data_IF_158331684268
#
_entry.id   IF_158331684268
#
_cell.length_a   1.000
_cell.length_b   1.000
_cell.length_c   1.000
_cell.angle_alpha   90.00
_cell.angle_beta   90.00
_cell.angle_gamma   90.00
#
_symmetry.space_group_name_H-M   'P 1'
#
loop_
_entity.id
_entity.type
_entity.pdbx_description
1 polymer ?
#
# COMPACT_ATOMS: atom_id res chain seq x y z
N UNK A 1 27.96 -4.70 -17.86
CA UNK A 1 26.95 -3.79 -16.46
C UNK A 1 25.62 -5.36 -16.15
N UNK A 2 25.27 -4.95 -15.32
CA UNK A 2 24.43 -5.81 -14.60
C UNK A 2 22.59 -4.95 -15.11
N UNK A 3 21.79 -5.90 -15.27
CA UNK A 3 20.57 -5.60 -14.87
C UNK A 3 20.62 -4.62 -14.02
N UNK A 4 19.73 -3.60 -14.13
CA UNK A 4 19.11 -2.65 -12.52
C UNK A 4 18.36 -3.65 -11.81
N UNK A 5 17.63 -3.32 -10.81
CA UNK A 5 16.99 -4.21 -9.51
C UNK A 5 17.51 -3.67 -8.52
N UNK A 6 16.34 -4.34 -7.43
CA UNK A 6 16.66 -3.26 -5.93
C UNK A 6 17.64 -3.31 -5.40
N UNK A 7 18.06 -2.47 -4.49
CA UNK A 7 19.63 -1.85 -4.19
C UNK A 7 20.42 -1.09 -5.36
N UNK A 8 19.90 -1.18 -6.71
CA UNK A 8 20.97 -0.39 -7.13
C UNK A 8 20.89 1.03 -7.42
N UNK A 9 22.27 1.59 -7.36
CA UNK A 9 22.44 2.99 -6.84
C UNK A 9 23.56 3.18 -8.23
N UNK A 10 22.67 4.60 -9.10
CA UNK A 10 23.63 4.85 -10.25
C UNK A 10 23.54 6.14 -10.27
N UNK A 11 25.03 6.75 -10.64
CA UNK A 11 24.96 8.25 -10.47
C UNK A 11 25.56 8.68 -11.59
N UNK A 12 25.37 9.81 -12.15
CA UNK A 12 25.09 10.36 -13.67
C UNK A 12 25.45 12.23 -13.48
N UNK A 13 26.12 12.91 -14.13
CA UNK A 13 26.05 14.31 -14.45
C UNK A 13 25.35 14.48 -15.34
N UNK A 14 24.43 15.45 -14.85
CA UNK A 14 22.99 16.15 -15.45
C UNK A 14 24.11 17.74 -15.88
N UNK A 15 24.11 17.84 -17.48
CA UNK A 15 23.85 19.07 -17.67
C UNK A 15 22.43 20.35 -17.81
N UNK A 16 21.98 21.26 -17.32
CA UNK A 16 21.24 22.04 -17.34
C UNK A 16 20.96 22.48 -18.87
N UNK A 17 22.50 23.07 -19.27
CA UNK A 17 22.51 23.56 -20.41
C UNK A 17 21.84 22.92 -21.67
N UNK A 18 22.06 21.68 -21.99
CA UNK A 18 21.97 20.24 -23.09
C UNK A 18 20.56 19.57 -22.76
N UNK A 19 20.39 19.29 -21.42
CA UNK A 19 19.42 18.99 -21.26
C UNK A 19 19.85 17.19 -20.87
N UNK A 20 21.14 16.91 -21.18
CA UNK A 20 21.48 15.38 -21.34
C UNK A 20 22.43 15.03 -19.94
N UNK A 21 22.49 13.52 -20.03
CA UNK A 21 23.21 12.99 -19.03
C UNK A 21 24.49 12.40 -19.52
N UNK A 22 25.67 12.55 -19.04
CA UNK A 22 26.77 12.03 -18.64
C UNK A 22 27.21 10.90 -17.98
N UNK A 23 27.79 9.71 -18.10
CA UNK A 23 28.29 8.88 -17.15
C UNK A 23 29.54 9.73 -16.50
N UNK A 24 29.49 9.32 -15.05
CA UNK A 24 30.45 10.09 -14.32
C UNK A 24 32.57 9.85 -14.39
N UNK A 25 32.44 8.99 -14.95
CA UNK A 25 33.48 8.43 -15.42
C UNK A 25 33.90 7.88 -17.05
N UNK A 26 33.05 8.94 -17.97
CA UNK A 26 32.81 8.87 -19.14
C UNK A 26 33.18 7.31 -20.33
N UNK A 27 32.78 6.37 -19.54
CA UNK A 27 32.27 5.02 -20.08
C UNK A 27 30.90 5.24 -20.90
N UNK A 28 30.91 4.49 -21.65
CA UNK A 28 29.45 4.13 -22.53
C UNK A 28 28.51 3.49 -21.94
N UNK A 29 27.42 4.21 -21.09
CA UNK A 29 26.27 3.76 -20.42
C UNK A 29 25.07 3.49 -21.25
N UNK A 30 24.40 2.56 -21.49
CA UNK A 30 23.43 2.18 -21.99
C UNK A 30 21.96 3.14 -21.89
N UNK A 31 22.14 3.65 -20.37
CA UNK A 31 20.91 4.06 -19.65
C UNK A 31 21.08 5.86 -20.35
N UNK A 32 22.27 5.89 -20.19
CA UNK A 32 23.11 7.86 -20.76
C UNK A 32 22.33 7.59 -22.03
N UNK A 33 22.79 7.42 -22.88
CA UNK A 33 22.09 6.44 -24.33
C UNK A 33 20.54 6.93 -24.40
N UNK A 34 19.59 6.18 -23.80
CA UNK A 34 18.53 5.98 -23.42
C UNK A 34 18.12 7.17 -22.64
N UNK A 35 18.41 7.44 -21.98
CA UNK A 35 17.93 8.97 -21.58
C UNK A 35 18.38 10.04 -22.39
N UNK A 36 18.81 9.98 -22.95
CA UNK A 36 19.25 11.24 -24.17
C UNK A 36 18.31 10.88 -25.52
N UNK A 37 17.96 9.72 -25.64
CA UNK A 37 16.99 9.70 -26.80
C UNK A 37 18.28 8.72 -28.25
N UNK A 38 19.06 8.79 -27.49
CA UNK A 38 20.32 8.06 -28.58
C UNK A 38 19.63 7.28 -29.01
N UNK A 39 19.58 5.98 -27.84
CA UNK A 39 19.02 4.28 -27.59
C UNK A 39 17.17 4.28 -27.41
N UNK A 40 16.47 3.98 -28.71
CA UNK A 40 15.03 3.73 -28.30
C UNK A 40 14.65 2.41 -27.31
N UNK A 41 13.95 1.88 -27.01
CA UNK A 41 12.94 1.29 -25.59
C UNK A 41 13.27 -0.50 -26.80
N UNK A 42 12.48 -0.23 -27.74
CA UNK A 42 12.52 -1.07 -28.77
C UNK A 42 13.47 -2.00 -29.09
N UNK A 43 14.55 -1.19 -28.85
CA UNK A 43 16.15 -2.00 -29.49
C UNK A 43 16.90 -2.49 -28.31
N UNK A 44 16.27 -2.63 -27.27
CA UNK A 44 17.49 -2.27 -26.09
C UNK A 44 17.21 -3.71 -25.31
N UNK A 45 17.99 -5.04 -25.36
CA UNK A 45 17.93 -5.82 -24.43
C UNK A 45 18.94 -5.78 -22.92
N UNK A 46 19.58 -4.87 -23.06
CA UNK A 46 20.31 -4.40 -21.97
C UNK A 46 19.14 -3.52 -20.78
N UNK A 47 18.32 -2.73 -20.85
CA UNK A 47 17.73 -1.80 -19.67
C UNK A 47 16.82 -2.91 -19.65
N UNK A 48 15.71 -2.42 -18.72
CA UNK A 48 14.74 -3.50 -18.09
C UNK A 48 13.82 -2.36 -17.25
N UNK A 49 12.65 -2.62 -16.90
CA UNK A 49 11.33 -1.93 -16.54
C UNK A 49 11.99 -0.60 -14.96
N UNK A 50 13.13 -1.21 -14.70
CA UNK A 50 13.51 -0.52 -13.52
C UNK A 50 14.52 0.63 -14.05
N UNK A 51 14.49 0.64 -15.44
CA UNK A 51 15.58 1.48 -16.12
C UNK A 51 14.54 2.74 -16.75
N UNK A 52 13.57 1.98 -16.89
CA UNK A 52 12.53 2.82 -17.68
C UNK A 52 11.78 3.70 -16.27
N UNK A 53 11.64 3.24 -15.08
CA UNK A 53 10.90 4.10 -14.25
C UNK A 53 12.30 4.76 -13.44
N UNK A 54 12.98 5.06 -13.46
CA UNK A 54 14.17 5.53 -12.95
C UNK A 54 14.83 6.87 -14.17
N UNK A 55 14.21 6.55 -15.59
CA UNK A 55 14.25 7.39 -16.11
C UNK A 55 12.60 8.72 -16.06
N UNK A 56 11.98 8.15 -15.92
CA UNK A 56 10.70 8.82 -15.94
C UNK A 56 10.81 9.77 -14.51
N UNK A 57 11.50 8.90 -13.50
CA UNK A 57 11.59 10.08 -12.33
C UNK A 57 12.25 10.84 -12.10
N UNK A 58 13.73 10.54 -13.37
CA UNK A 58 14.90 11.45 -13.51
C UNK A 58 14.02 12.72 -14.13
N UNK A 59 13.17 12.85 -15.14
CA UNK A 59 12.59 13.29 -16.38
C UNK A 59 11.25 13.87 -15.34
N UNK A 60 10.62 13.84 -14.75
CA UNK A 60 9.49 14.14 -13.72
C UNK A 60 10.18 15.08 -12.81
N UNK A 61 11.42 14.75 -12.16
CA UNK A 61 12.25 15.51 -11.41
C UNK A 61 12.61 17.08 -12.12
N UNK A 62 13.03 16.58 -13.20
CA UNK A 62 13.63 17.97 -13.96
C UNK A 62 12.79 18.65 -14.34
N UNK A 63 11.17 17.79 -14.87
CA UNK A 63 9.62 18.75 -15.17
C UNK A 63 9.89 19.95 -13.85
N UNK A 64 9.92 19.06 -12.52
CA UNK A 64 9.58 20.36 -11.55
C UNK A 64 10.63 21.24 -11.20
N UNK A 65 11.60 20.88 -11.38
CA UNK A 65 12.58 22.05 -11.72
C UNK A 65 12.47 22.96 -12.57
N UNK A 66 12.60 22.62 -13.96
CA UNK A 66 11.87 23.77 -14.74
C UNK A 66 10.04 24.57 -14.73
N UNK A 67 9.58 23.70 -13.68
CA UNK A 67 8.62 24.43 -13.42
C UNK A 67 8.80 25.91 -12.23
N UNK A 68 10.21 25.62 -11.86
CA UNK A 68 10.30 26.65 -10.48
C UNK A 68 10.31 26.06 -9.29
N UNK A 69 8.81 24.92 -9.31
CA UNK A 69 8.85 24.61 -8.00
C UNK A 69 9.62 23.88 -7.27
N UNK A 70 10.21 23.34 -7.57
CA UNK A 70 11.57 22.98 -7.24
C UNK A 70 13.56 23.63 -7.75
N UNK A 71 13.33 24.68 -7.78
CA UNK A 71 14.19 26.06 -8.38
C UNK A 71 15.34 25.47 -7.24
N UNK A 72 15.19 25.40 -5.86
CA UNK A 72 16.22 25.22 -5.14
C UNK A 72 16.89 24.46 -5.24
N UNK A 73 16.39 23.26 -5.60
CA UNK A 73 16.92 21.77 -5.68
C UNK A 73 18.36 21.58 -6.59
N UNK A 74 18.07 22.04 -7.86
CA UNK A 74 19.14 22.53 -8.56
C UNK A 74 20.05 23.84 -8.76
N UNK A 75 21.23 24.21 -7.50
CA UNK A 75 21.11 25.38 -7.16
C UNK A 75 22.74 25.37 -7.06
N UNK A 76 23.61 26.56 -6.94
CA UNK A 76 25.10 26.38 -6.79
C UNK A 76 25.80 25.47 -7.86
N UNK A 77 25.80 25.44 -9.19
CA UNK A 77 26.45 24.96 -10.08
C UNK A 77 26.56 25.73 -10.93
N UNK A 78 28.14 26.79 -11.00
CA UNK A 78 28.60 27.60 -11.84
C UNK A 78 27.91 27.21 -13.39
N UNK A 79 28.37 26.03 -13.66
CA UNK A 79 28.96 25.30 -15.21
C UNK A 79 27.49 24.69 -15.61
N UNK A 80 26.25 24.69 -14.37
CA UNK A 80 25.28 24.08 -14.86
C UNK A 80 25.28 22.88 -14.95
N UNK A 81 26.07 22.13 -14.40
CA UNK A 81 26.31 20.38 -13.94
C UNK A 81 25.81 20.49 -12.81
N UNK A 82 25.30 19.09 -12.49
CA UNK A 82 24.36 18.60 -11.16
C UNK A 82 24.78 17.17 -10.92
N UNK A 83 24.98 16.55 -10.18
CA UNK A 83 25.87 15.20 -9.94
C UNK A 83 24.25 14.66 -9.40
N UNK A 84 23.46 13.79 -10.15
CA UNK A 84 21.94 13.15 -9.94
C UNK A 84 22.63 11.86 -9.73
N UNK A 85 22.51 10.82 -7.92
CA UNK A 85 22.29 9.56 -7.99
C UNK A 85 21.00 9.01 -7.47
N UNK A 86 20.41 7.85 -8.51
CA UNK A 86 19.16 7.43 -8.28
C UNK A 86 19.40 5.84 -7.31
N UNK A 87 18.81 6.01 -6.73
CA UNK A 87 18.61 4.58 -5.84
C UNK A 87 17.34 3.72 -6.00
N UNK A 88 17.23 2.56 -6.11
CA UNK A 88 16.17 1.57 -6.41
C UNK A 88 15.50 1.45 -4.87
N UNK A 89 15.24 1.32 -4.08
CA UNK A 89 14.89 1.19 -2.64
C UNK A 89 14.25 -0.45 -3.00
N UNK A 90 12.95 -0.64 -3.70
CA UNK A 90 12.10 -1.29 -3.74
C UNK A 90 11.56 -1.49 -4.85
N UNK A 91 11.04 -2.58 -5.46
CA UNK A 91 9.65 -2.34 -7.04
C UNK A 91 9.05 -1.10 -6.86
N UNK A 92 8.29 -0.28 -5.46
CA UNK A 92 7.67 1.18 -6.02
C UNK A 92 8.35 2.03 -5.71
N UNK A 93 9.63 1.76 -4.99
CA UNK A 93 10.46 3.25 -4.33
C UNK A 93 11.55 3.49 -5.07
N UNK A 94 11.61 4.83 -5.01
CA UNK A 94 12.82 4.69 -5.82
C UNK A 94 13.46 6.26 -4.99
N UNK A 95 14.74 6.28 -4.57
CA UNK A 95 15.27 7.68 -4.17
C UNK A 95 16.06 8.25 -5.70
N UNK A 96 16.21 9.70 -5.42
CA UNK A 96 16.60 10.55 -6.75
C UNK A 96 17.26 11.38 -5.73
N UNK A 97 19.08 11.69 -5.55
CA UNK A 97 19.35 12.83 -5.12
C UNK A 97 19.87 13.35 -5.94
N UNK A 98 20.18 14.70 -5.54
CA UNK A 98 21.10 15.54 -6.36
C UNK A 98 21.94 16.49 -5.58
N UNK A 99 23.77 16.60 -6.14
CA UNK A 99 24.91 16.64 -5.48
C UNK A 99 25.24 16.07 -4.38
N UNK A 100 24.67 15.03 -3.79
CA UNK A 100 24.35 14.07 -2.54
C UNK A 100 23.62 14.57 -1.11
N UNK A 101 22.96 15.78 -1.38
CA UNK A 101 21.84 16.04 -0.42
C UNK A 101 20.84 16.25 -0.45
N UNK A 102 19.80 16.49 -1.56
CA UNK A 102 18.27 16.57 -1.84
C UNK A 102 17.78 15.51 -2.50
N UNK A 103 17.42 14.73 -1.27
CA UNK A 103 16.45 13.69 -2.13
C UNK A 103 15.08 13.68 -2.68
N UNK A 104 14.62 13.37 -3.34
CA UNK A 104 13.33 13.38 -3.76
C UNK A 104 12.78 11.37 -3.78
N UNK A 105 11.67 11.42 -3.23
CA UNK A 105 11.11 10.12 -3.34
C UNK A 105 10.29 9.90 -4.08
N UNK A 106 10.14 9.20 -5.44
CA UNK A 106 9.86 8.62 -6.16
C UNK A 106 8.66 7.48 -5.73
N UNK A 107 7.43 7.38 -6.12
CA UNK A 107 5.84 6.14 -5.65
C UNK A 107 5.73 5.85 -7.12
N UNK A 108 5.88 4.51 -7.27
CA UNK A 108 5.19 3.99 -8.51
C UNK A 108 4.05 3.07 -7.84
N UNK A 109 2.95 3.20 -8.85
CA UNK A 109 1.67 2.62 -8.76
C UNK A 109 1.54 0.89 -9.63
N UNK A 110 1.08 0.58 -8.37
CA UNK A 110 0.90 -0.99 -9.16
C UNK A 110 -0.55 -1.23 -9.60
N UNK A 111 -0.52 -2.08 -10.78
CA UNK A 111 -1.68 -2.36 -11.36
C UNK A 111 -2.17 -3.75 -10.83
N UNK A 112 -3.65 -3.91 -10.50
CA UNK A 112 -4.21 -5.10 -9.57
C UNK A 112 -5.03 -5.38 -11.21
N UNK A 113 -5.66 -6.91 -10.48
CA UNK A 113 -6.01 -7.74 -11.35
C UNK A 113 -7.48 -7.33 -11.35
N UNK A 114 -8.53 -7.80 -12.18
CA UNK A 114 -9.76 -7.57 -11.90
C UNK A 114 -10.45 -8.38 -10.62
N UNK A 115 -10.48 -9.31 -11.04
CA UNK A 115 -10.29 -10.12 -9.78
C UNK A 115 -10.20 -9.36 -8.50
N UNK A 116 -9.13 -9.40 -8.38
CA UNK A 116 -8.61 -8.43 -7.00
C UNK A 116 -9.15 -6.93 -6.73
N UNK A 117 -9.63 -6.52 -7.56
CA UNK A 117 -10.64 -4.94 -8.11
C UNK A 117 -12.05 -5.54 -7.50
N UNK A 118 -12.38 -6.57 -7.95
CA UNK A 118 -14.11 -6.93 -7.55
C UNK A 118 -13.77 -7.39 -5.92
N UNK A 119 -12.72 -7.80 -5.53
CA UNK A 119 -12.58 -7.85 -3.60
C UNK A 119 -12.93 -7.03 -3.32
N UNK A 120 -12.78 -5.58 -3.95
CA UNK A 120 -12.78 -4.52 -3.42
C UNK A 120 -14.28 -4.17 -3.07
N UNK A 121 -14.79 -4.55 -1.33
CA UNK A 121 -15.92 -3.63 -0.97
C UNK A 121 -17.22 -4.93 -1.74
N UNK A 122 -16.94 -5.66 -2.17
CA UNK A 122 -17.62 -7.16 -2.64
C UNK A 122 -18.32 -7.11 -1.16
N UNK A 123 -20.01 -6.44 -1.43
CA UNK A 123 -20.67 -6.93 0.40
C UNK A 123 -20.82 -7.81 1.21
N UNK A 124 -21.08 -8.85 0.09
CA UNK A 124 -21.64 -10.46 0.67
C UNK A 124 -20.29 -11.12 0.04
N UNK A 125 -19.18 -11.31 0.01
CA UNK A 125 -18.40 -12.48 -0.01
C UNK A 125 -18.05 -13.16 1.33
N UNK A 126 -17.81 -14.55 1.52
CA UNK A 126 -17.94 -15.29 2.63
C UNK A 126 -16.43 -15.13 3.42
N UNK A 127 -16.76 -14.81 4.48
CA UNK A 127 -15.47 -14.67 5.64
C UNK A 127 -14.79 -15.90 5.19
N UNK A 128 -13.47 -15.92 5.64
CA UNK A 128 -12.20 -17.21 5.49
C UNK A 128 -11.87 -17.62 6.97
N UNK A 129 -12.19 -16.91 7.92
CA UNK A 129 -11.67 -17.09 9.13
C UNK A 129 -13.24 -18.26 9.52
N UNK A 130 -12.43 -19.39 9.57
CA UNK A 130 -13.75 -20.49 10.36
C UNK A 130 -13.65 -21.10 11.41
N UNK A 131 -12.04 -20.95 11.88
CA UNK A 131 -11.42 -21.45 13.19
C UNK A 131 -11.37 -20.60 14.60
N UNK A 132 -12.56 -20.41 14.91
CA UNK A 132 -12.78 -19.75 16.62
C UNK A 132 -11.52 -19.77 17.24
N UNK A 133 -10.83 -18.50 18.04
CA UNK A 133 -10.14 -18.48 19.08
C UNK A 133 -10.27 -17.54 20.01
N UNK A 134 -10.51 -17.94 21.08
CA UNK A 134 -10.93 -16.68 22.11
C UNK A 134 -9.48 -15.87 22.71
N UNK A 135 -9.56 -15.00 23.02
CA UNK A 135 -8.47 -13.85 23.62
C UNK A 135 -7.06 -14.70 23.95
N UNK A 136 -5.91 -14.68 23.45
CA UNK A 136 -5.05 -14.89 23.79
C UNK A 136 -3.92 -13.31 24.19
N UNK A 137 -3.49 -13.52 25.59
CA UNK A 137 -2.80 -12.51 25.61
C UNK A 137 -1.74 -12.41 26.00
N UNK A 138 -0.68 -13.71 25.38
CA UNK A 138 0.55 -13.26 25.17
C UNK A 138 0.46 -12.79 23.57
N UNK A 139 -0.18 -12.76 22.75
CA UNK A 139 0.04 -12.68 21.08
C UNK A 139 -1.17 -10.97 21.02
N UNK A 140 -1.49 -10.72 22.11
CA UNK A 140 -3.07 -9.84 22.35
C UNK A 140 -4.02 -10.20 21.18
N UNK A 141 -3.88 -11.25 21.18
CA UNK A 141 -5.14 -11.92 19.81
C UNK A 141 -6.12 -12.40 20.01
N UNK A 142 -7.05 -12.33 18.72
CA UNK A 142 -8.51 -13.18 18.95
C UNK A 142 -8.78 -13.74 17.22
N UNK A 143 -9.35 -14.57 17.23
CA UNK A 143 -10.17 -15.04 15.92
C UNK A 143 -11.97 -14.99 16.13
N UNK A 144 -12.56 -14.31 14.91
CA UNK A 144 -13.45 -14.00 15.40
C UNK A 144 -14.29 -14.99 13.86
N UNK A 145 -14.79 -15.73 13.97
CA UNK A 145 -15.15 -17.06 13.18
C UNK A 145 -16.31 -17.03 13.01
N UNK A 146 -17.04 -18.02 11.33
CA UNK A 146 -18.08 -17.93 11.25
C UNK A 146 -18.51 -18.97 12.26
N UNK A 147 -19.50 -18.89 12.98
CA UNK A 147 -20.32 -19.81 13.69
C UNK A 147 -20.15 -18.99 15.56
N UNK A 148 -19.76 -18.37 15.49
CA UNK A 148 -19.13 -17.94 16.87
C UNK A 148 -20.36 -16.45 17.02
N UNK A 149 -20.71 -16.83 18.63
CA UNK A 149 -21.92 -16.14 18.96
C UNK A 149 -21.49 -15.09 19.87
N UNK A 150 -21.81 -14.15 20.00
CA UNK A 150 -21.38 -12.52 20.85
C UNK A 150 -22.74 -12.31 21.89
N UNK A 151 -22.43 -12.54 23.39
CA UNK A 151 -23.69 -12.14 23.85
C UNK A 151 -23.36 -10.55 24.24
N UNK A 152 -24.24 -10.08 24.04
CA UNK A 152 -23.76 -8.26 24.38
C UNK A 152 -24.35 -7.96 26.19
N UNK A 153 -24.82 -9.45 26.49
CA UNK A 153 -25.20 -9.10 27.93
C UNK A 153 -26.60 -8.25 28.14
N UNK A 154 -27.09 -7.55 27.07
CA UNK A 154 -28.16 -6.95 26.86
C UNK A 154 -29.53 -7.68 26.54
N UNK A 155 -29.33 -8.97 25.81
CA UNK A 155 -30.39 -9.63 26.00
C UNK A 155 -30.22 -9.53 24.02
N UNK A 156 -29.37 -8.52 23.15
CA UNK A 156 -28.91 -9.06 21.97
C UNK A 156 -27.71 -10.37 21.79
N UNK A 157 -27.78 -10.97 21.15
CA UNK A 157 -26.76 -12.36 20.63
C UNK A 157 -26.55 -11.65 19.28
N UNK A 158 -25.28 -11.51 19.03
CA UNK A 158 -25.16 -11.75 17.60
C UNK A 158 -24.24 -12.96 17.28
N UNK A 159 -24.39 -13.47 16.17
CA UNK A 159 -24.09 -14.86 15.42
C UNK A 159 -23.23 -14.26 14.41
N UNK A 160 -22.07 -15.17 13.99
CA UNK A 160 -20.99 -14.66 12.86
C UNK A 160 -21.81 -16.21 11.94
N UNK A 161 -22.28 -15.74 10.88
CA UNK A 161 -23.05 -16.57 9.99
C UNK A 161 -21.63 -16.30 8.65
N UNK A 162 -22.22 -16.80 7.31
CA UNK A 162 -21.31 -17.78 6.55
C UNK A 162 -20.42 -16.34 6.07
N UNK A 163 -21.27 -15.14 5.68
CA UNK A 163 -20.85 -13.53 4.92
C UNK A 163 -21.98 -12.34 5.19
N UNK A 164 -22.26 -12.59 6.61
CA UNK A 164 -22.69 -11.43 7.88
C UNK A 164 -22.95 -11.84 8.59
N UNK A 165 -23.56 -10.54 9.71
CA UNK A 165 -23.65 -10.84 11.10
C UNK A 165 -25.21 -10.81 11.32
N UNK A 166 -25.79 -11.66 11.73
CA UNK A 166 -27.32 -11.90 12.43
C UNK A 166 -26.85 -11.69 13.68
N UNK A 167 -27.93 -10.53 14.08
CA UNK A 167 -28.21 -10.45 15.72
C UNK A 167 -29.65 -10.96 15.87
N UNK A 168 -30.19 -11.33 17.12
CA UNK A 168 -31.25 -11.72 17.72
C UNK A 168 -31.22 -10.67 18.78
N UNK A 169 -32.48 -10.77 19.32
CA UNK A 169 -33.07 -10.05 20.86
C UNK A 169 -33.49 -8.83 20.23
N UNK A 170 -34.30 -8.56 18.86
CA UNK A 170 -35.25 -7.34 18.70
C UNK A 170 -36.31 -7.02 19.22
N UNK A 171 -36.83 -8.69 19.87
CA UNK A 171 -38.33 -7.78 20.05
C UNK A 171 -38.83 -7.40 21.55
N UNK A 172 -39.20 -6.01 20.45
CA UNK A 172 -39.92 -4.44 21.85
C UNK A 172 -39.02 -3.77 22.45
N UNK A 173 -37.87 -3.15 21.25
CA UNK A 173 -36.56 -2.58 22.05
C UNK A 173 -37.05 -0.96 20.90
N UNK A 174 -36.34 0.42 21.23
CA UNK A 174 -36.50 1.47 20.87
C UNK A 174 -35.67 1.33 19.40
N UNK A 175 -35.82 2.70 18.85
CA UNK A 175 -35.65 3.00 17.25
C UNK A 175 -33.74 3.51 17.55
N UNK A 176 -33.47 3.84 18.79
CA UNK A 176 -32.38 4.08 19.09
C UNK A 176 -31.52 3.08 19.67
N UNK A 177 -31.88 1.77 19.94
CA UNK A 177 -30.91 0.48 20.12
C UNK A 177 -31.05 0.12 19.20
N UNK A 178 -32.30 -0.51 17.70
CA UNK A 178 -32.20 -0.61 16.71
C UNK A 178 -30.99 0.10 15.91
N UNK A 179 -30.52 1.50 15.88
CA UNK A 179 -29.46 2.12 15.03
C UNK A 179 -28.29 1.66 15.65
N UNK A 180 -27.99 1.70 16.97
CA UNK A 180 -27.18 0.79 17.65
C UNK A 180 -26.55 -0.22 17.08
N UNK A 181 -27.43 -1.28 17.44
CA UNK A 181 -27.39 -2.62 16.85
C UNK A 181 -27.00 -2.90 15.34
N UNK A 182 -27.50 -2.09 14.45
CA UNK A 182 -27.30 -1.87 13.00
C UNK A 182 -25.34 -1.43 12.70
N UNK A 183 -25.28 -0.27 13.47
CA UNK A 183 -23.96 0.38 13.65
C UNK A 183 -22.73 -0.92 13.82
N UNK A 184 -23.89 -1.72 15.14
CA UNK A 184 -22.27 -2.86 15.75
C UNK A 184 -22.40 -3.75 14.19
N UNK A 185 -23.49 -4.00 13.75
CA UNK A 185 -23.49 -5.67 12.99
C UNK A 185 -22.67 -5.14 11.71
N UNK A 186 -22.70 -3.60 11.26
CA UNK A 186 -22.01 -3.27 10.06
C UNK A 186 -20.66 -3.63 10.45
N UNK A 187 -20.42 -2.68 11.66
CA UNK A 187 -18.66 -2.75 12.33
C UNK A 187 -17.99 -4.08 12.54
N UNK A 188 -18.80 -4.88 12.92
CA UNK A 188 -18.20 -6.18 12.88
C UNK A 188 -18.57 -6.81 11.79
N UNK A 189 -18.77 -6.70 10.60
CA UNK A 189 -18.98 -7.02 9.30
C UNK A 189 -17.72 -6.69 8.59
N UNK A 190 -17.55 -5.25 8.71
CA UNK A 190 -16.28 -5.12 7.87
C UNK A 190 -15.24 -4.84 8.75
N UNK A 191 -15.24 -5.08 10.42
CA UNK A 191 -13.56 -5.94 10.91
C UNK A 191 -13.19 -7.34 10.41
N UNK A 192 -14.19 -7.99 10.34
CA UNK A 192 -13.74 -9.47 10.06
C UNK A 192 -13.38 -9.38 8.19
N UNK A 193 -14.31 -8.47 7.42
CA UNK A 193 -13.39 -8.70 6.29
C UNK A 193 -12.03 -8.19 6.09
N UNK A 194 -12.35 -6.89 6.78
CA UNK A 194 -10.42 -6.30 6.97
C UNK A 194 -9.15 -7.23 7.22
N UNK A 195 -10.22 -7.61 8.53
CA UNK A 195 -9.29 -8.83 8.61
C UNK A 195 -9.13 -9.80 8.62
N UNK A 196 -9.76 -10.64 7.52
CA UNK A 196 -9.59 -11.48 6.53
C UNK A 196 -8.74 -10.86 5.29
N UNK A 197 -8.19 -9.96 5.20
CA UNK A 197 -7.88 -8.87 4.33
C UNK A 197 -8.63 -9.21 2.94
N UNK A 198 -9.94 -9.36 3.11
CA UNK A 198 -10.68 -8.90 1.99
C UNK A 198 -11.18 -7.64 2.09
N UNK A 199 -11.36 -6.35 2.78
CA UNK A 199 -11.44 -4.86 2.94
C UNK A 199 -10.89 -4.52 3.59
N UNK A 200 -10.57 -3.06 2.34
CA UNK A 200 -10.04 -1.77 3.05
C UNK A 200 -10.70 -1.58 4.47
N UNK A 201 -9.55 -1.28 5.68
CA UNK A 201 -9.67 -0.84 6.84
C UNK A 201 -10.92 0.26 6.96
N UNK A 202 -11.24 1.13 5.92
CA UNK A 202 -11.67 2.50 5.67
C UNK A 202 -13.28 1.79 5.54
N UNK A 203 -13.45 0.94 5.43
CA UNK A 203 -15.25 0.09 5.07
C UNK A 203 -15.45 -0.15 6.93
N UNK A 204 -14.51 0.02 7.45
CA UNK A 204 -15.18 0.10 9.13
C UNK A 204 -15.48 1.29 9.62
N UNK A 205 -15.05 2.47 8.91
CA UNK A 205 -15.64 3.78 9.18
C UNK A 205 -16.27 4.18 8.06
N UNK A 206 -17.33 3.47 7.63
CA UNK A 206 -18.09 3.99 6.18
C UNK A 206 -19.60 3.85 7.27
N UNK A 207 -19.57 3.85 8.37
CA UNK A 207 -20.56 4.18 8.97
C UNK A 207 -20.06 4.77 10.44
N UNK A 208 -20.09 5.71 11.03
CA UNK A 208 -19.67 6.97 11.68
C UNK A 208 -19.37 6.09 13.04
N UNK A 209 -20.43 5.84 13.45
CA UNK A 209 -20.57 4.92 14.86
C UNK A 209 -19.84 3.30 15.40
N UNK A 210 -19.73 3.03 13.91
CA UNK A 210 -19.32 1.88 14.26
C UNK A 210 -17.91 1.40 14.75
N UNK A 211 -17.14 2.25 13.95
CA UNK A 211 -15.30 2.19 15.24
C UNK A 211 -15.67 2.55 16.29
N UNK A 212 -16.31 3.11 17.10
CA UNK A 212 -16.12 3.32 18.66
C UNK A 212 -17.05 2.40 19.10
N UNK A 213 -17.73 1.85 18.57
CA UNK A 213 -18.62 0.11 19.33
C UNK A 213 -17.95 -0.77 18.81
N UNK A 214 -16.91 -1.22 17.68
CA UNK A 214 -15.81 -2.08 17.68
C UNK A 214 -15.05 -2.29 18.29
N UNK A 215 -14.35 -0.62 19.00
CA UNK A 215 -13.42 -0.80 19.61
C UNK A 215 -13.64 -1.14 21.08
N UNK A 216 -15.00 -0.88 21.49
CA UNK A 216 -15.60 -1.27 22.67
C UNK A 216 -15.92 -2.86 22.62
N UNK A 217 -16.40 -3.45 22.08
CA UNK A 217 -16.64 -4.89 21.69
C UNK A 217 -15.18 -5.39 21.42
N UNK A 218 -14.22 -5.01 21.39
CA UNK A 218 -12.68 -5.72 21.73
C UNK A 218 -12.67 -5.92 22.72
N UNK A 219 -12.44 -4.43 22.80
CA UNK A 219 -12.21 -4.25 24.74
C UNK A 219 -12.87 -5.79 25.71
N UNK A 220 -14.04 -5.72 25.44
CA UNK A 220 -14.78 -6.56 26.06
C UNK A 220 -15.17 -8.04 26.26
N UNK A 221 -14.13 -8.05 25.00
CA UNK A 221 -13.36 -9.35 24.68
C UNK A 221 -12.38 -9.61 25.19
N UNK A 222 -11.58 -8.45 25.79
CA UNK A 222 -10.70 -8.93 26.44
C UNK A 222 -8.89 -8.07 25.50
N UNK A 223 -9.31 -7.59 24.59
CA UNK A 223 -8.17 -7.47 23.54
C UNK A 223 -8.29 -5.80 23.47
N UNK A 224 -6.27 -5.49 24.37
CA UNK A 224 -5.91 -4.77 24.35
C UNK A 224 -5.64 -3.41 23.00
N UNK A 225 -6.91 -2.52 22.74
CA UNK A 225 -6.85 -1.58 21.56
C UNK A 225 -5.88 0.03 22.15
N UNK A 226 -5.11 -0.43 23.11
CA UNK A 226 -4.28 0.58 22.99
C UNK A 226 -2.84 0.59 22.73
N UNK A 227 -2.05 -0.67 22.01
CA UNK A 227 -1.26 -1.01 21.60
C UNK A 227 -1.51 -1.88 20.09
N UNK A 228 -0.84 -2.22 19.90
CA UNK A 228 -0.92 -3.49 18.37
C UNK A 228 -1.67 -4.55 18.86
N UNK A 229 -2.76 -5.16 18.50
CA UNK A 229 -3.23 -6.34 18.38
C UNK A 229 -3.37 -7.22 17.33
N UNK A 230 -4.17 -8.28 17.48
CA UNK A 230 -4.62 -8.71 16.08
C UNK A 230 -5.59 -9.67 16.10
N UNK A 231 -6.57 -9.37 15.11
CA UNK A 231 -7.84 -10.24 14.80
C UNK A 231 -7.75 -10.96 13.58
N UNK A 232 -8.27 -12.61 13.49
CA UNK A 232 -8.59 -13.03 12.27
C UNK A 232 -6.72 -13.20 11.77
N UNK A 233 -5.43 -13.27 12.62
CA UNK A 233 -4.34 -12.84 11.79
C UNK A 233 -3.92 -11.79 11.51
N UNK A 234 -4.76 -10.82 11.23
CA UNK A 234 -4.39 -9.16 10.42
C UNK A 234 -3.24 -7.97 12.05
N UNK A 235 -2.57 -7.96 11.73
CA UNK A 235 -2.09 -6.65 13.20
C UNK A 235 -2.60 -5.44 12.41
N UNK A 236 -3.41 -5.14 14.05
CA UNK A 236 -3.94 -4.04 13.96
C UNK A 236 -3.81 -2.64 14.92
N UNK A 237 -3.63 -1.37 14.36
CA UNK A 237 -3.67 -1.01 15.49
C UNK A 237 -4.75 0.31 15.91
N UNK A 238 -4.78 1.50 16.60
CA UNK A 238 -5.81 3.03 16.17
C UNK A 238 -4.61 3.68 16.12
N UNK A 239 -4.90 4.50 14.90
CA UNK A 239 -4.32 5.49 14.36
C UNK A 239 -5.73 6.49 14.32
N UNK A 240 -5.48 7.50 14.84
CA UNK A 240 -6.14 8.82 14.78
C UNK A 240 -8.15 7.96 15.12
N UNK A 241 -8.09 7.60 15.81
CA UNK A 241 -9.52 7.04 16.31
C UNK A 241 -10.02 6.04 15.59
N UNK A 242 -8.85 5.26 14.49
CA UNK A 242 -9.64 4.07 12.98
C UNK A 242 -8.86 3.24 13.26
N UNK A 243 -9.17 1.77 13.42
CA UNK A 243 -8.96 0.45 13.01
C UNK A 243 -7.98 0.43 11.90
N UNK A 244 -6.50 0.11 11.83
CA UNK A 244 -5.38 0.01 11.02
C UNK A 244 -4.87 -0.65 11.02
N UNK A 245 -4.29 -1.37 9.77
CA UNK A 245 -3.43 -2.74 9.72
C UNK A 245 -2.05 -2.53 10.13
N UNK A 246 -1.23 -2.74 11.00
CA UNK A 246 -0.20 -2.17 11.09
C UNK A 246 1.31 -2.02 9.79
N UNK A 247 1.50 -1.17 9.77
CA UNK A 247 2.41 -0.67 8.37
C UNK A 247 2.18 -0.97 7.49
N UNK A 248 0.52 -0.76 7.06
CA UNK A 248 -0.16 -0.58 5.97
C UNK A 248 -0.33 0.55 5.97
N UNK A 249 0.39 2.00 4.76
CA UNK A 249 0.61 3.09 4.33
C UNK A 249 -0.13 2.88 3.07
N UNK A 250 -0.86 1.68 2.77
CA UNK A 250 -1.71 1.61 1.02
C UNK A 250 -3.33 1.36 1.69
N UNK A 251 -3.83 2.27 1.05
CA UNK A 251 -5.50 1.94 1.23
C UNK A 251 -6.30 0.51 1.29
N UNK A 252 -5.02 -0.72 0.41
CA UNK A 252 -5.38 -2.16 -0.19
C UNK A 252 -5.00 -2.79 0.58
N UNK A 253 -5.87 -4.34 0.87
CA UNK A 253 -5.09 -4.78 1.56
C UNK A 253 -4.27 -5.14 1.99
N UNK A 254 -3.07 -5.68 2.88
CA UNK A 254 -1.87 -5.34 2.44
C UNK A 254 -0.99 -6.91 1.93
N UNK A 255 -1.96 -8.32 2.15
CA UNK A 255 -1.60 -9.06 0.71
C UNK A 255 -2.08 -9.02 -0.24
N UNK A 256 -2.83 -8.49 -0.53
CA UNK A 256 -3.32 -7.63 -2.03
C UNK A 256 -2.12 -6.64 -2.97
N UNK A 257 -1.83 -5.84 -1.79
CA UNK A 257 -0.86 -4.83 -2.34
C UNK A 257 0.45 -5.71 -2.81
N UNK A 258 0.87 -6.44 -1.45
CA UNK A 258 2.21 -7.63 -1.53
C UNK A 258 2.15 -8.36 -3.19
N UNK A 259 0.97 -9.07 -3.30
CA UNK A 259 1.15 -9.66 -4.30
C UNK A 259 0.93 -8.92 -5.47
N UNK A 260 0.15 -7.13 -5.74
CA UNK A 260 0.56 -6.73 -7.21
C UNK A 260 2.09 -6.24 -7.06
N UNK A 261 2.65 -5.55 -5.68
CA UNK A 261 4.13 -5.42 -5.70
C UNK A 261 4.70 -6.40 -6.70
N UNK A 262 5.23 -7.53 -6.00
CA UNK A 262 5.45 -9.11 -6.55
C UNK A 262 4.75 -9.02 -8.03
N UNK A 263 4.44 -8.93 -8.84
CA UNK A 263 3.65 -9.19 -9.81
C UNK A 263 4.38 -8.05 -10.99
N UNK A 264 4.31 -6.74 -10.04
CA UNK A 264 5.45 -5.85 -10.95
C UNK A 264 6.95 -5.79 -10.93
N UNK A 265 7.18 -6.56 -9.70
CA UNK A 265 8.77 -6.10 -9.85
C UNK A 265 8.85 -7.55 -10.70
N UNK A 266 8.53 -8.98 -11.04
CA UNK A 266 8.73 -9.38 -11.99
C UNK A 266 8.23 -9.15 -13.57
N UNK A 267 7.56 -8.08 -13.42
CA UNK A 267 7.16 -7.19 -15.01
C UNK A 267 8.62 -6.61 -15.17
N UNK A 268 8.90 -5.75 -14.13
CA UNK A 268 10.50 -4.52 -14.03
C UNK A 268 11.62 -5.59 -14.53
N UNK A 269 11.64 -6.57 -14.23
CA UNK A 269 13.33 -7.61 -14.21
C UNK A 269 13.37 -7.59 -15.73
N UNK A 270 11.90 -7.89 -16.72
CA UNK A 270 11.78 -8.09 -17.80
C UNK A 270 12.68 -7.03 -18.77
N UNK A 271 13.45 -7.34 -19.96
CA UNK A 271 13.97 -6.45 -20.65
C UNK A 271 13.18 -5.60 -21.60
N UNK A 272 13.21 -4.13 -21.72
CA UNK A 272 12.26 -3.14 -22.15
C UNK A 272 11.55 -3.65 -23.63
N UNK A 273 12.38 -4.68 -24.76
CA UNK A 273 12.15 -5.35 -25.34
C UNK A 273 10.99 -6.15 -25.42
N UNK A 274 10.79 -6.47 -24.26
CA UNK A 274 9.77 -7.88 -24.00
C UNK A 274 8.78 -7.37 -22.88
N UNK A 275 8.62 -5.77 -22.86
CA UNK A 275 7.26 -5.61 -22.38
C UNK A 275 6.12 -5.10 -23.22
N UNK A 276 5.55 -5.73 -23.10
CA UNK A 276 4.12 -5.20 -23.71
C UNK A 276 3.75 -3.85 -23.53
N UNK A 277 3.60 -3.11 -24.42
CA UNK A 277 2.49 -2.04 -24.25
C UNK A 277 1.27 -2.43 -23.86
N UNK A 278 0.95 -2.59 -22.64
CA UNK A 278 -0.65 -2.96 -22.73
C UNK A 278 -1.35 -0.81 -22.25
#
# INVERSE_FOLDING_TARGET
>A
MGISGIGSIHTYIYNEKTGKLSSKDGTKDSFVDYFNGDLSEELTNTLNGFDANRKKDMEAMLMLFHSGLAKNVFSGSEDGEYEITSEIVDAVTSNVSVNGEKIFTAYHAVQYTDSEIKSFGTVTQPYKTYRSQKYDPLTNSINIAVGDRIDLGNGYMLTVKEDHIYAEGWENRSDEDYKKIEHLVWGLNALIHFADQQWFSSMIDADKDSTPMILELLRELGVDTSGEFMVNGTKCEVRNGKIKEVGNNHVVPGTIYSAAVNRYEEMLKKPLTHRKKD
#
